data_IF_905558617758
#
_entry.id   IF_905558617758
#
_cell.length_a   1.000
_cell.length_b   1.000
_cell.length_c   1.000
_cell.angle_alpha   90.00
_cell.angle_beta   90.00
_cell.angle_gamma   90.00
#
_symmetry.space_group_name_H-M   'P 1'
#
loop_
_entity.id
_entity.type
_entity.pdbx_description
1 polymer ?
#
# COMPACT_ATOMS: atom_id res chain seq x y z
N UNK A 1 17.40 8.64 -0.92
CA UNK A 1 16.64 9.33 -1.39
C UNK A 1 16.24 8.77 -2.85
N UNK A 2 15.10 9.29 -3.27
CA UNK A 2 14.64 8.23 -4.25
C UNK A 2 13.15 7.61 -4.94
N UNK A 3 12.74 7.68 -3.87
CA UNK A 3 11.28 7.27 -3.74
C UNK A 3 9.84 8.61 -3.56
N UNK A 4 10.34 9.39 -3.32
CA UNK A 4 9.75 10.81 -2.90
C UNK A 4 8.50 11.07 -3.94
N UNK A 5 8.51 10.44 -4.69
CA UNK A 5 7.83 11.04 -6.04
C UNK A 5 6.37 9.85 -5.84
N UNK A 6 6.61 8.35 -5.82
CA UNK A 6 5.56 7.57 -5.43
C UNK A 6 5.36 7.78 -4.13
N UNK A 7 5.77 8.41 -2.76
CA UNK A 7 5.22 8.28 -1.52
C UNK A 7 4.06 9.87 -1.49
N UNK A 8 4.22 10.67 -2.75
CA UNK A 8 3.64 12.02 -3.29
C UNK A 8 2.45 11.23 -4.17
N UNK A 9 2.32 10.75 -4.50
CA UNK A 9 1.74 9.97 -5.68
C UNK A 9 0.69 9.26 -4.39
N UNK A 10 0.94 8.53 -3.40
CA UNK A 10 0.03 7.68 -2.74
C UNK A 10 -0.66 9.39 -1.63
N UNK A 11 0.30 9.83 -1.34
CA UNK A 11 -0.63 10.95 -0.50
C UNK A 11 -1.54 11.70 -1.27
N UNK A 12 -1.13 11.92 -2.47
CA UNK A 12 -2.31 12.85 -3.40
C UNK A 12 -3.84 12.09 -3.85
N UNK A 13 -3.25 10.64 -3.95
CA UNK A 13 -4.80 9.43 -4.40
C UNK A 13 -5.21 10.33 -2.80
N UNK A 14 -4.95 10.12 -1.70
CA UNK A 14 -5.40 9.28 -0.35
C UNK A 14 -6.50 10.99 -0.02
N UNK A 15 -5.80 12.56 -0.71
CA UNK A 15 -6.65 13.42 -0.35
C UNK A 15 -7.59 13.69 -1.65
N UNK A 16 -7.60 13.15 -2.25
CA UNK A 16 -8.84 13.29 -3.27
C UNK A 16 -10.11 13.31 -2.90
N UNK A 17 -11.26 14.40 -2.99
CA UNK A 17 -12.22 14.86 -3.07
C UNK A 17 -13.19 14.06 -3.23
N UNK A 18 -12.99 12.46 -3.49
CA UNK A 18 -14.05 11.78 -3.54
C UNK A 18 -14.18 10.70 -2.04
N UNK A 19 -15.58 9.75 -2.21
CA UNK A 19 -16.28 9.55 -0.97
C UNK A 19 -16.22 8.35 -1.01
N UNK A 20 -15.22 7.35 -2.07
CA UNK A 20 -15.07 5.98 -2.36
C UNK A 20 -13.70 5.34 -1.66
N UNK A 21 -14.24 4.16 -1.54
CA UNK A 21 -12.72 3.53 -1.42
C UNK A 21 -11.64 3.66 -2.11
N UNK A 22 -10.55 3.81 -2.13
CA UNK A 22 -9.26 4.28 -2.51
C UNK A 22 -8.65 3.00 -2.84
N UNK A 23 -8.31 1.98 -4.07
CA UNK A 23 -7.20 0.96 -4.24
C UNK A 23 -5.78 1.74 -4.90
N UNK A 24 -4.51 1.45 -4.50
CA UNK A 24 -3.54 2.00 -5.11
C UNK A 24 -2.43 0.15 -5.34
N UNK A 25 -2.11 0.55 -6.76
CA UNK A 25 -1.58 -0.84 -6.98
C UNK A 25 -0.30 -1.01 -7.23
N UNK A 26 0.61 -1.01 -6.93
CA UNK A 26 2.48 -1.19 -6.29
C UNK A 26 2.68 -2.00 -7.64
N UNK A 27 3.46 -1.60 -8.60
CA UNK A 27 4.09 -2.52 -9.51
C UNK A 27 5.28 -2.15 -9.84
N UNK A 28 6.17 -3.17 -10.49
CA UNK A 28 7.76 -2.89 -11.03
C UNK A 28 8.07 -4.47 -10.58
N UNK A 29 9.19 -4.52 -10.92
CA UNK A 29 10.25 -5.38 -10.93
C UNK A 29 10.38 -6.66 -9.97
N UNK A 30 10.36 -7.46 -9.39
CA UNK A 30 10.89 -8.51 -8.27
C UNK A 30 11.95 -8.09 -7.49
N UNK A 31 12.29 -7.79 -6.04
CA UNK A 31 12.88 -7.06 -5.45
C UNK A 31 12.82 -5.23 -5.69
N UNK A 32 12.60 -4.69 -6.12
CA UNK A 32 12.16 -3.53 -6.22
C UNK A 32 12.26 -2.31 -4.75
N UNK A 33 11.31 -3.20 -3.81
CA UNK A 33 11.23 -2.29 -2.52
C UNK A 33 9.29 -2.32 -2.83
N UNK A 34 8.94 -2.91 -3.21
CA UNK A 34 7.49 -2.14 -3.78
C UNK A 34 6.95 -2.39 -1.73
N UNK A 35 6.67 -3.79 -1.40
CA UNK A 35 6.71 -4.21 0.55
C UNK A 35 7.13 -2.69 1.25
N UNK A 36 8.98 -2.28 1.19
CA UNK A 36 9.28 -1.42 1.94
C UNK A 36 8.47 0.05 1.73
N UNK A 37 7.94 0.19 0.37
CA UNK A 37 7.63 1.37 -0.08
C UNK A 37 5.90 1.58 0.55
N UNK A 38 5.09 0.16 0.27
CA UNK A 38 3.89 0.39 1.01
C UNK A 38 3.91 0.82 2.74
N UNK A 39 4.59 -0.02 3.15
CA UNK A 39 4.94 0.03 4.60
C UNK A 39 5.25 1.05 4.97
N UNK A 40 6.21 1.80 4.67
CA UNK A 40 7.10 2.99 4.54
C UNK A 40 5.40 4.33 4.79
N UNK A 41 5.27 4.25 3.79
CA UNK A 41 4.02 5.14 3.23
C UNK A 41 2.94 5.31 4.32
N UNK A 42 2.53 3.62 4.46
CA UNK A 42 1.32 3.43 5.51
C UNK A 42 2.28 3.96 6.91
N UNK A 43 3.16 4.02 7.73
CA UNK A 43 3.33 4.65 8.94
C UNK A 43 4.28 6.06 9.18
N UNK A 44 3.91 6.77 7.81
CA UNK A 44 4.02 8.21 7.60
C UNK A 44 2.41 9.07 7.89
N UNK A 45 1.35 7.85 7.71
CA UNK A 45 -0.04 8.53 7.65
C UNK A 45 -0.72 8.25 8.79
N UNK A 46 -0.07 7.89 9.89
CA UNK A 46 -1.29 7.47 10.70
C UNK A 46 -2.60 8.42 11.67
N UNK A 47 -2.21 9.58 11.15
CA UNK A 47 -3.34 10.56 11.24
C UNK A 47 -4.75 10.21 10.25
N UNK A 48 -4.34 9.25 9.13
CA UNK A 48 -5.14 9.61 8.01
C UNK A 48 -6.09 7.90 8.27
N UNK A 49 -5.61 7.40 9.23
CA UNK A 49 -6.50 5.51 9.36
C UNK A 49 -6.49 5.90 11.27
N UNK A 50 -7.78 6.63 11.70
CA UNK A 50 -7.82 6.76 12.74
C UNK A 50 -8.14 5.22 13.73
N UNK A 51 -8.90 4.32 12.86
CA UNK A 51 -8.99 2.61 13.04
C UNK A 51 -7.57 1.99 12.98
N UNK A 52 -6.77 2.62 12.67
CA UNK A 52 -5.42 2.06 12.24
C UNK A 52 -5.12 0.84 10.84
N UNK A 53 -4.80 -0.20 10.54
CA UNK A 53 -3.59 0.15 9.41
C UNK A 53 -3.52 -1.58 9.85
N UNK A 54 -4.30 -2.35 8.70
CA UNK A 54 -3.65 -4.44 8.47
C UNK A 54 -2.82 -4.15 7.31
N UNK A 55 -1.89 -4.95 7.45
CA UNK A 55 -0.76 -5.84 6.83
C UNK A 55 -1.22 -7.04 6.82
N UNK A 56 -1.62 -7.39 5.52
CA UNK A 56 -2.06 -9.04 4.92
C UNK A 56 -1.06 -9.24 3.61
N UNK A 57 -0.04 -10.23 4.02
CA UNK A 57 0.57 -11.41 3.03
C UNK A 57 -0.36 -12.21 2.08
N UNK A 58 -1.01 -12.18 0.80
CA UNK A 58 -1.82 -12.66 0.44
C UNK A 58 -1.02 -14.08 -0.35
N UNK A 59 0.29 -13.77 -0.07
CA UNK A 59 0.93 -15.16 -0.58
C UNK A 59 1.01 -15.79 -2.41
N UNK A 60 0.54 -14.76 -3.06
CA UNK A 60 0.90 -14.81 -4.31
C UNK A 60 1.59 -15.80 -5.09
N UNK A 61 2.17 -15.82 -4.87
CA UNK A 61 3.75 -16.34 -5.21
C UNK A 61 4.53 -17.68 -4.56
N UNK A 62 3.37 -17.99 -3.67
CA UNK A 62 3.87 -19.49 -2.61
C UNK A 62 3.88 -20.39 -2.80
N UNK A 63 4.07 -21.74 -2.46
CA UNK A 63 2.91 -23.16 -1.93
C UNK A 63 1.87 -23.46 -1.24
N UNK A 64 1.79 -22.05 -0.63
CA UNK A 64 0.64 -22.15 -0.02
C UNK A 64 -0.79 -21.51 -0.68
N UNK A 65 -1.96 -22.06 -0.24
CA UNK A 65 -2.97 -21.59 -1.29
C UNK A 65 -3.29 -19.99 -0.57
N UNK A 66 -3.49 -19.28 -2.18
CA UNK A 66 -3.88 -18.02 -1.71
C UNK A 66 -4.89 -17.75 -0.47
N UNK A 67 -5.29 -16.21 -0.11
CA UNK A 67 -6.48 -16.50 1.14
C UNK A 67 -7.15 -16.00 0.42
N UNK A 68 -8.42 -16.47 0.67
CA UNK A 68 -9.66 -16.61 -0.02
C UNK A 68 -10.38 -14.95 0.46
N UNK A 69 -10.59 -14.32 -0.55
CA UNK A 69 -11.43 -13.68 -0.05
C UNK A 69 -13.08 -13.53 0.67
N UNK A 70 -12.61 -13.08 1.89
CA UNK A 70 -14.12 -12.81 2.56
C UNK A 70 -15.79 -12.36 2.11
#
# INVERSE_FOLDING_TARGET
>A
RGRAAQLAELDELLHRDDTGARIAVLSGTGGVGKTALAVHWAQRAPGEFPDGQLYLDLHGYGTVRPVEPG
#
